data_IF_875908044562
#
_entry.id   IF_875908044562
#
_cell.length_a   1.000
_cell.length_b   1.000
_cell.length_c   1.000
_cell.angle_alpha   90.00
_cell.angle_beta   90.00
_cell.angle_gamma   90.00
#
_symmetry.space_group_name_H-M   'P 1'
#
loop_
_entity.id
_entity.type
_entity.pdbx_description
1 polymer ?
#
# COMPACT_ATOMS: atom_id res chain seq x y z
N UNK A 1 14.13 -7.86 -3.96
CA UNK A 1 14.04 -9.28 -3.88
C UNK A 1 14.31 -9.57 -2.36
N UNK A 2 13.79 -10.64 -1.86
CA UNK A 2 13.74 -11.06 -0.21
C UNK A 2 13.64 -12.28 -0.19
N UNK A 3 14.00 -13.16 0.69
CA UNK A 3 13.61 -14.62 1.29
C UNK A 3 12.77 -14.16 2.42
N UNK A 4 11.52 -14.31 2.02
CA UNK A 4 10.67 -14.74 3.22
C UNK A 4 11.57 -15.76 4.12
N UNK A 5 11.79 -15.36 5.67
CA UNK A 5 12.44 -16.20 6.40
C UNK A 5 11.23 -16.54 7.51
N UNK A 6 10.49 -15.94 7.61
CA UNK A 6 9.00 -15.96 8.68
C UNK A 6 7.45 -16.17 8.24
N UNK A 7 7.39 -16.82 7.86
CA UNK A 7 5.15 -16.24 7.06
C UNK A 7 4.59 -15.61 8.16
N UNK A 8 3.78 -15.34 7.79
CA UNK A 8 2.06 -14.78 8.44
C UNK A 8 1.53 -16.58 9.14
N UNK A 9 0.95 -15.94 10.03
CA UNK A 9 0.30 -16.85 10.75
C UNK A 9 0.92 -17.44 12.35
N UNK A 10 0.24 -18.31 13.01
CA UNK A 10 0.32 -18.39 14.61
C UNK A 10 1.56 -19.12 14.42
N UNK A 11 2.20 -18.63 15.79
CA UNK A 11 3.23 -19.40 16.14
C UNK A 11 3.52 -19.85 18.03
N UNK A 12 2.77 -21.06 18.08
CA UNK A 12 3.06 -21.41 19.52
C UNK A 12 1.82 -20.78 20.62
N UNK A 13 0.47 -20.24 19.91
CA UNK A 13 0.23 -19.18 20.50
C UNK A 13 -0.17 -17.69 20.21
N UNK A 14 1.24 -17.22 19.53
CA UNK A 14 1.41 -15.61 19.24
C UNK A 14 0.90 -15.66 17.54
N UNK A 15 -0.01 -15.02 16.97
CA UNK A 15 -0.40 -14.65 15.91
C UNK A 15 1.15 -13.69 15.08
N UNK A 16 1.69 -14.13 14.44
CA UNK A 16 2.12 -13.02 13.74
C UNK A 16 1.41 -12.47 12.83
N UNK A 17 1.36 -11.13 12.70
CA UNK A 17 0.56 -10.49 11.43
C UNK A 17 1.07 -10.05 10.37
N UNK A 18 2.61 -10.37 10.23
CA UNK A 18 3.04 -9.99 8.45
C UNK A 18 3.69 -11.53 7.98
N UNK A 19 4.74 -11.01 6.88
CA UNK A 19 5.90 -12.10 7.17
C UNK A 19 7.00 -11.34 6.70
N UNK A 20 8.03 -12.05 7.65
CA UNK A 20 9.46 -11.44 8.05
C UNK A 20 10.33 -11.85 6.70
N UNK A 21 10.70 -10.77 5.93
CA UNK A 21 11.61 -10.69 4.69
C UNK A 21 13.42 -10.41 5.08
N UNK A 22 13.88 -11.25 4.22
CA UNK A 22 15.47 -11.09 5.25
C UNK A 22 15.53 -9.81 4.26
N UNK A 23 16.50 -8.71 5.45
CA UNK A 23 17.69 -7.71 4.60
C UNK A 23 18.52 -7.50 5.10
N UNK A 24 19.56 -6.52 4.56
CA UNK A 24 21.18 -6.42 5.35
C UNK A 24 20.73 -5.27 6.05
N UNK A 25 21.29 -4.61 6.76
CA UNK A 25 21.01 -3.22 7.52
C UNK A 25 21.53 -2.29 6.22
N UNK A 26 20.72 -0.93 6.01
CA UNK A 26 20.56 0.11 5.17
C UNK A 26 20.42 -0.66 3.36
N UNK A 27 19.87 -1.87 3.26
CA UNK A 27 18.97 -2.30 2.10
C UNK A 27 17.72 -1.73 1.85
N UNK A 28 17.95 -1.28 0.29
CA UNK A 28 16.65 -0.38 0.13
C UNK A 28 15.27 -0.89 0.23
N UNK A 29 14.89 -0.35 0.94
CA UNK A 29 12.91 -0.78 1.07
C UNK A 29 11.99 -0.19 0.16
N UNK A 30 11.63 -0.56 -0.78
CA UNK A 30 10.64 -0.23 -1.82
C UNK A 30 9.30 -0.66 -1.41
N UNK A 31 8.15 0.27 -1.84
CA UNK A 31 6.63 0.14 -2.48
C UNK A 31 6.48 -1.29 -3.09
N UNK A 32 5.53 -2.42 -2.46
CA UNK A 32 5.44 -3.26 -3.39
C UNK A 32 3.99 -2.96 -3.99
N UNK A 33 3.14 -1.27 -4.17
CA UNK A 33 2.65 -0.83 -4.80
C UNK A 33 2.37 0.47 -4.62
N UNK A 34 1.39 1.32 -5.45
CA UNK A 34 1.51 2.53 -5.53
C UNK A 34 0.22 2.68 -4.41
N UNK A 35 0.70 3.24 -3.83
CA UNK A 35 -0.22 4.34 -2.48
C UNK A 35 -0.07 5.62 -1.92
N UNK A 36 -0.54 5.98 -1.26
CA UNK A 36 0.01 7.17 -0.16
C UNK A 36 0.20 6.82 1.16
N UNK A 37 1.55 7.94 1.39
CA UNK A 37 1.88 7.33 2.59
C UNK A 37 0.64 7.81 4.06
N UNK A 38 0.07 7.13 4.56
CA UNK A 38 -0.19 7.12 5.56
C UNK A 38 0.25 7.52 7.21
N UNK A 39 1.46 6.83 7.21
CA UNK A 39 2.58 6.98 8.13
C UNK A 39 3.65 6.99 7.95
N UNK A 40 4.89 7.89 8.41
CA UNK A 40 6.24 7.87 8.55
C UNK A 40 6.95 7.56 9.73
N UNK A 41 6.67 7.18 10.92
CA UNK A 41 7.40 7.48 12.14
C UNK A 41 8.06 6.25 12.75
N UNK A 42 8.59 6.59 14.03
CA UNK A 42 8.38 5.62 14.76
C UNK A 42 7.48 4.80 15.48
N UNK A 43 7.21 4.01 15.61
CA UNK A 43 5.95 3.32 16.65
C UNK A 43 6.60 2.30 17.33
N UNK A 44 5.68 1.88 18.53
CA UNK A 44 5.63 1.18 19.24
C UNK A 44 5.74 -0.56 19.10
N UNK A 45 6.83 -1.14 18.92
CA UNK A 45 6.81 -2.67 18.29
C UNK A 45 7.42 -2.69 17.13
N UNK A 46 6.94 -1.99 16.24
CA UNK A 46 7.13 -1.96 14.96
C UNK A 46 8.30 -1.23 14.40
N UNK A 47 9.03 -0.25 15.57
CA UNK A 47 10.16 0.73 15.18
C UNK A 47 9.79 1.58 14.17
N UNK A 48 10.60 2.00 13.42
CA UNK A 48 10.20 2.99 12.27
C UNK A 48 9.28 2.48 11.20
N UNK A 49 7.99 3.02 10.83
CA UNK A 49 7.32 2.33 9.86
C UNK A 49 6.91 3.09 9.01
N UNK A 50 6.71 2.72 7.89
CA UNK A 50 5.99 3.11 6.69
C UNK A 50 4.64 2.38 6.72
N UNK A 51 3.39 2.89 6.56
CA UNK A 51 2.17 2.75 6.10
C UNK A 51 1.88 3.22 4.90
N UNK A 52 1.46 2.48 3.75
CA UNK A 52 0.91 2.53 2.33
C UNK A 52 -0.22 2.69 2.67
N UNK A 53 -1.22 3.33 2.35
CA UNK A 53 -2.72 3.06 1.96
C UNK A 53 -2.70 3.12 0.62
N UNK A 54 -3.81 1.86 -0.01
CA UNK A 54 -4.46 1.61 -1.50
C UNK A 54 -5.17 1.65 -1.99
N UNK A 55 -6.04 1.57 -2.94
CA UNK A 55 -7.41 1.13 -3.31
C UNK A 55 -8.02 -0.05 -2.71
N UNK A 56 -9.40 0.16 -2.37
CA UNK A 56 -10.16 -0.60 -1.82
C UNK A 56 -9.97 -1.23 -0.90
N UNK A 57 -9.23 -0.36 0.22
CA UNK A 57 -8.87 -0.67 1.92
C UNK A 57 -7.94 -1.38 2.11
N UNK A 58 -6.81 -1.29 1.58
CA UNK A 58 -5.77 -2.09 1.40
C UNK A 58 -4.67 -1.40 1.70
N UNK A 59 -3.81 -1.48 2.79
CA UNK A 59 -2.63 -1.46 3.17
C UNK A 59 -1.62 -1.56 3.47
N UNK A 60 -0.22 -1.37 3.35
CA UNK A 60 1.28 -2.39 3.33
C UNK A 60 1.74 -1.50 4.01
N UNK A 61 2.88 -2.19 5.37
CA UNK A 61 3.02 -2.05 6.12
C UNK A 61 4.98 -2.09 5.97
N UNK A 62 5.89 -1.48 5.91
CA UNK A 62 7.35 -1.33 6.38
C UNK A 62 7.74 -0.84 7.70
N UNK A 63 8.09 -1.95 8.00
CA UNK A 63 8.38 -1.78 9.55
C UNK A 63 9.87 -2.10 9.69
N UNK A 64 10.57 -2.27 10.80
CA UNK A 64 11.64 -2.21 11.10
C UNK A 64 13.07 -1.51 10.69
N UNK A 65 12.67 -0.43 9.66
CA UNK A 65 13.33 0.11 8.89
C UNK A 65 14.06 0.94 9.80
N UNK A 66 15.78 1.05 9.36
CA UNK A 66 17.01 1.92 10.11
C UNK A 66 16.32 3.37 9.79
N UNK A 67 16.36 3.91 8.54
CA UNK A 67 15.54 5.27 7.98
C UNK A 67 14.46 5.04 6.86
N UNK A 68 13.65 6.40 7.18
CA UNK A 68 12.99 6.69 6.46
C UNK A 68 12.74 7.79 5.52
N UNK A 69 12.83 6.94 4.40
CA UNK A 69 13.00 8.33 2.73
C UNK A 69 11.83 8.88 2.28
N UNK A 70 10.36 8.72 3.13
CA UNK A 70 9.20 9.55 2.74
C UNK A 70 8.66 9.97 3.88
N UNK A 71 7.57 10.63 3.56
CA UNK A 71 7.06 11.60 4.59
C UNK A 71 5.61 11.52 4.42
N UNK A 72 4.95 11.80 5.50
CA UNK A 72 2.90 11.37 5.49
C UNK A 72 2.48 12.75 4.42
N UNK A 73 1.49 11.51 3.37
CA UNK A 73 0.82 12.61 2.24
C UNK A 73 1.54 12.40 0.77
N UNK A 74 2.97 11.54 1.03
CA UNK A 74 3.40 11.42 -0.14
C UNK A 74 2.57 10.46 -0.97
N UNK A 75 2.70 10.53 -2.26
CA UNK A 75 2.25 9.84 -3.62
C UNK A 75 3.23 8.60 -3.66
N UNK A 76 3.44 7.29 -3.48
CA UNK A 76 4.36 6.54 -3.67
C UNK A 76 4.34 5.53 -4.93
N UNK A 77 4.92 5.29 -6.27
CA UNK A 77 4.89 4.69 -7.21
C UNK A 77 5.04 3.04 -6.64
N UNK A 78 4.50 2.21 -7.37
CA UNK A 78 5.18 0.69 -7.34
C UNK A 78 6.85 0.68 -7.44
N UNK A 79 7.44 -0.06 -6.64
CA UNK A 79 8.74 -0.04 -6.53
C UNK A 79 9.63 0.90 -6.42
N UNK A 80 9.14 2.49 -6.03
CA UNK A 80 9.86 3.64 -5.56
C UNK A 80 10.56 3.37 -4.08
N UNK A 81 11.65 3.77 -3.46
CA UNK A 81 12.38 3.63 -2.23
C UNK A 81 11.58 4.33 -1.41
N UNK A 82 10.96 3.42 -0.15
CA UNK A 82 9.98 4.49 0.97
C UNK A 82 10.81 4.46 2.54
N UNK A 83 11.93 3.08 2.48
CA UNK A 83 13.46 3.09 3.36
C UNK A 83 14.28 2.50 3.30
N UNK A 84 14.88 1.94 4.71
CA UNK A 84 16.20 1.33 4.55
C UNK A 84 15.80 0.49 5.52
N UNK A 85 16.35 -0.56 4.89
CA UNK A 85 16.55 -2.11 6.05
C UNK A 85 16.86 -1.89 6.96
N UNK A 86 16.62 -2.50 8.61
CA UNK A 86 17.17 -2.46 9.83
C UNK A 86 16.86 -3.68 10.47
N UNK A 87 16.76 -3.21 11.96
CA UNK A 87 16.65 -3.34 13.16
C UNK A 87 15.96 -2.85 14.14
N UNK A 88 14.98 -1.78 13.96
CA UNK A 88 14.77 -0.89 14.98
C UNK A 88 13.15 -1.17 15.54
N UNK A 89 13.07 -0.89 16.59
CA UNK A 89 11.86 -1.68 17.24
C UNK A 89 11.57 -3.28 17.81
N UNK A 90 10.89 -4.14 17.73
CA UNK A 90 10.87 -4.96 18.56
C UNK A 90 11.62 -6.65 17.81
N UNK A 91 12.81 -6.43 16.61
CA UNK A 91 13.33 -7.64 16.05
C UNK A 91 14.48 -8.14 16.31
N UNK A 92 14.20 -9.26 16.31
CA UNK A 92 15.82 -9.68 16.94
C UNK A 92 16.70 -10.34 16.18
N UNK A 93 16.56 -9.71 14.27
CA UNK A 93 17.58 -9.86 13.47
C UNK A 93 17.04 -8.64 12.65
N UNK A 94 18.22 -8.31 11.61
CA UNK A 94 17.91 -7.64 10.41
C UNK A 94 16.81 -7.81 9.40
N UNK A 95 16.18 -7.85 9.30
CA UNK A 95 14.65 -8.40 8.41
C UNK A 95 13.73 -7.26 8.07
N UNK A 96 12.83 -6.84 7.57
CA UNK A 96 11.83 -6.39 7.07
C UNK A 96 10.07 -7.27 7.53
N UNK A 97 9.21 -6.51 8.48
CA UNK A 97 8.37 -7.22 8.89
C UNK A 97 7.42 -6.06 7.76
N UNK A 98 6.68 -6.90 6.80
CA UNK A 98 5.98 -6.47 5.96
C UNK A 98 4.30 -7.32 6.07
N UNK A 99 3.48 -6.11 6.42
CA UNK A 99 2.12 -6.25 6.23
C UNK A 99 1.57 -6.26 5.19
N UNK A 100 0.06 -7.04 5.22
CA UNK A 100 -0.87 -6.63 4.05
C UNK A 100 -2.19 -6.86 4.76
N UNK A 101 -2.56 -5.80 4.78
CA UNK A 101 -4.09 -5.11 5.71
C UNK A 101 -4.85 -4.81 5.01
N UNK A 102 -6.85 -5.35 4.80
CA UNK A 102 -7.87 -5.09 3.93
C UNK A 102 -8.69 -4.62 5.26
N UNK A 103 -8.89 -3.67 4.88
CA UNK A 103 -10.12 -2.75 5.94
C UNK A 103 -9.89 -2.81 7.48
N UNK A 104 -8.43 -3.21 7.62
CA UNK A 104 -7.40 -2.95 8.82
C UNK A 104 -7.55 -4.31 9.50
N UNK A 105 -7.74 -5.26 8.79
CA UNK A 105 -7.80 -6.78 8.81
C UNK A 105 -6.51 -7.07 8.51
N UNK A 106 -5.06 -8.20 9.16
CA UNK A 106 -4.19 -8.65 8.62
C UNK A 106 -4.13 -9.87 7.72
N UNK A 107 -3.97 -9.48 6.80
CA UNK A 107 -4.00 -10.79 5.59
C UNK A 107 -2.96 -11.30 5.70
N UNK A 108 -2.74 -13.19 4.95
CA UNK A 108 -1.37 -13.66 4.43
C UNK A 108 -0.28 -12.51 3.56
N UNK A 109 0.43 -12.21 3.22
CA UNK A 109 1.26 -11.03 2.39
C UNK A 109 1.03 -11.66 1.29
N UNK A 110 1.75 -13.32 1.37
CA UNK A 110 1.98 -14.50 0.30
C UNK A 110 0.96 -14.75 -0.89
N UNK A 111 -0.11 -14.24 -0.42
CA UNK A 111 -1.38 -14.26 -1.09
C UNK A 111 -1.58 -13.30 -2.27
N UNK A 112 -0.72 -12.61 -2.00
CA UNK A 112 -0.66 -11.22 -2.87
C UNK A 112 0.11 -10.72 -3.55
N UNK A 113 1.61 -11.11 -2.79
CA UNK A 113 3.11 -11.03 -3.34
C UNK A 113 3.66 -12.78 -3.72
N UNK A 114 4.51 -12.24 -4.73
CA UNK A 114 5.85 -13.44 -4.69
C UNK A 114 6.86 -12.84 -4.21
N UNK A 115 6.95 -12.89 -3.29
CA UNK A 115 8.52 -12.77 -2.90
C UNK A 115 9.46 -12.77 -3.57
N UNK A 116 9.91 -14.07 -4.27
CA UNK A 116 10.97 -14.76 -4.70
C UNK A 116 10.79 -13.91 -6.61
N UNK A 117 9.80 -13.46 -7.29
CA UNK A 117 9.73 -12.77 -8.44
C UNK A 117 9.52 -11.31 -8.31
N UNK A 118 9.06 -10.73 -6.96
CA UNK A 118 8.44 -9.30 -6.64
C UNK A 118 7.16 -9.13 -7.37
N UNK A 119 6.55 -10.12 -8.02
CA UNK A 119 5.43 -10.03 -8.82
C UNK A 119 4.29 -10.00 -8.17
N UNK A 120 2.84 -9.18 -8.16
CA UNK A 120 1.65 -9.62 -7.44
C UNK A 120 0.90 -10.69 -8.21
N UNK A 121 0.83 -11.26 -7.21
CA UNK A 121 0.07 -13.08 -7.95
C UNK A 121 -1.35 -12.77 -8.63
N UNK A 122 -2.36 -11.66 -8.10
CA UNK A 122 -3.27 -11.63 -8.97
C UNK A 122 -3.78 -9.56 -8.59
N UNK A 123 -4.34 -9.33 -9.54
CA UNK A 123 -4.78 -7.93 -9.99
C UNK A 123 -5.80 -7.67 -8.52
N UNK A 124 -5.02 -6.69 -7.66
CA UNK A 124 -5.78 -6.48 -6.14
C UNK A 124 -7.08 -6.23 -6.79
N UNK A 125 -8.31 -6.41 -7.30
CA UNK A 125 -9.70 -6.27 -7.72
C UNK A 125 -10.26 -7.38 -7.29
N UNK A 126 -11.33 -6.73 -6.38
CA UNK A 126 -12.16 -6.81 -5.59
C UNK A 126 -13.55 -6.20 -5.66
N UNK A 127 -14.16 -6.07 -6.76
CA UNK A 127 -15.83 -5.38 -7.36
C UNK A 127 -16.15 -5.02 -8.37
N UNK A 128 -14.93 -5.03 -9.21
CA UNK A 128 -14.89 -4.27 -10.54
C UNK A 128 -15.85 -4.96 -11.62
N UNK A 129 -16.62 -4.95 -11.86
CA UNK A 129 -17.34 -5.80 -13.44
C UNK A 129 -16.07 -5.90 -13.99
N UNK A 130 -15.96 -6.97 -14.86
CA UNK A 130 -15.02 -7.23 -16.01
C UNK A 130 -15.16 -6.81 -16.70
N UNK A 131 -14.67 -5.44 -17.60
CA UNK A 131 -15.08 -4.90 -18.74
C UNK A 131 -14.15 -6.07 -19.75
N UNK A 132 -15.07 -7.16 -20.42
CA UNK A 132 -14.78 -7.39 -21.10
C UNK A 132 -14.43 -6.36 -22.47
N UNK A 133 -13.40 -5.92 -22.79
CA UNK A 133 -13.01 -5.45 -23.92
C UNK A 133 -12.82 -6.26 -25.20
N UNK A 134 -13.76 -7.16 -25.77
CA UNK A 134 -14.15 -7.87 -26.66
C UNK A 134 -12.69 -7.61 -27.82
N UNK A 135 -12.05 -8.79 -27.87
CA UNK A 135 -11.43 -9.22 -29.29
C UNK A 135 -12.37 -8.72 -30.83
N UNK A 136 -12.17 -7.75 -31.25
CA UNK A 136 -12.41 -7.88 -32.73
C UNK A 136 -10.80 -7.73 -33.38
N UNK A 137 -10.51 -8.69 -33.61
CA UNK A 137 -9.48 -9.45 -34.59
C UNK A 137 -10.08 -8.35 -36.09
N UNK A 138 -9.34 -7.87 -36.71
CA UNK A 138 -9.77 -7.79 -38.50
C UNK A 138 -7.79 -7.54 -38.73
N UNK A 139 -7.61 -8.32 -39.92
CA UNK A 139 -6.35 -8.43 -40.99
C UNK A 139 -6.05 -6.77 -41.19
N UNK A 140 -5.18 -6.63 -41.61
CA UNK A 140 -3.81 -7.17 -43.09
C UNK A 140 -3.08 -6.38 -43.26
N UNK A 141 -1.40 -6.94 -43.47
CA UNK A 141 -0.63 -7.15 -44.67
C UNK A 141 0.27 -6.05 -44.63
N UNK A 142 1.69 -5.78 -44.46
CA UNK A 142 2.77 -5.85 -45.39
C UNK A 142 2.83 -4.39 -45.40
N UNK A 143 4.59 -3.78 -45.66
CA UNK A 143 5.80 -4.56 -46.04
C UNK A 143 6.62 -3.10 -46.10
N UNK A 144 8.21 -3.85 -45.47
CA UNK A 144 9.31 -2.62 -45.67
C UNK A 144 10.28 -1.86 -44.60
N UNK A 145 10.93 -2.60 -44.47
CA UNK A 145 12.90 -1.90 -44.25
C UNK A 145 13.52 -0.94 -43.48
N UNK A 146 14.49 -1.20 -43.58
CA UNK A 146 15.48 -0.78 -42.27
C UNK A 146 16.01 1.11 -42.49
N UNK A 147 16.40 1.26 -40.92
CA UNK A 147 17.44 2.16 -40.39
C UNK A 147 16.81 3.27 -40.72
N UNK A 148 17.57 4.11 -39.59
CA UNK A 148 17.82 5.53 -38.77
C UNK A 148 18.46 5.80 -37.47
N UNK A 149 19.59 6.00 -37.12
CA UNK A 149 19.81 5.88 -35.78
C UNK A 149 19.86 7.59 -35.07
N UNK A 150 19.51 8.10 -34.02
CA UNK A 150 19.48 8.74 -33.37
C UNK A 150 18.34 9.49 -33.03
N UNK A 151 17.63 10.04 -32.11
CA UNK A 151 17.52 11.24 -31.18
C UNK A 151 16.81 10.71 -29.71
N UNK A 152 17.40 10.44 -28.90
CA UNK A 152 17.21 9.73 -27.66
C UNK A 152 16.86 11.29 -27.10
N UNK A 153 15.47 12.00 -27.10
CA UNK A 153 15.75 13.24 -26.14
C UNK A 153 13.71 12.73 -26.26
N UNK A 154 13.26 12.09 -24.95
CA UNK A 154 12.03 12.74 -24.86
C UNK A 154 12.14 12.23 -22.98
N UNK A 155 11.94 13.43 -22.51
CA UNK A 155 11.09 13.68 -21.09
C UNK A 155 10.04 13.15 -20.80
N UNK A 156 10.04 11.48 -21.23
CA UNK A 156 8.27 11.04 -20.86
C UNK A 156 8.54 11.11 -18.83
N UNK A 157 8.30 12.18 -18.67
CA UNK A 157 6.79 12.38 -17.74
C UNK A 157 6.30 11.23 -17.26
N UNK A 158 6.54 10.24 -16.46
CA UNK A 158 5.19 9.07 -16.25
C UNK A 158 4.67 9.63 -15.62
N UNK A 159 2.98 10.44 -16.57
CA UNK A 159 2.46 11.27 -15.59
C UNK A 159 1.33 9.98 -14.86
N UNK A 160 1.67 10.48 -13.45
CA UNK A 160 0.61 9.60 -12.49
C UNK A 160 -0.95 9.17 -12.97
N UNK A 161 -1.15 8.21 -13.15
CA UNK A 161 -2.80 8.12 -13.47
C UNK A 161 -3.52 8.93 -12.46
N UNK A 162 -4.04 10.95 -13.08
CA UNK A 162 -4.87 11.40 -12.23
C UNK A 162 -5.92 11.21 -12.11
N UNK A 163 -6.36 10.06 -11.66
CA UNK A 163 -7.43 9.53 -10.63
C UNK A 163 -7.21 8.21 -9.95
N UNK A 164 -5.75 8.23 -9.65
CA UNK A 164 -5.73 7.70 -8.20
C UNK A 164 -5.49 8.58 -6.93
N UNK A 165 -6.71 8.47 -6.32
CA UNK A 165 -7.09 8.70 -5.26
C UNK A 165 -6.97 7.74 -4.04
N UNK A 166 -5.62 7.42 -3.69
CA UNK A 166 -5.45 6.45 -2.40
C UNK A 166 -7.17 7.01 -1.52
N UNK A 167 -7.75 5.42 -0.69
CA UNK A 167 -8.89 6.34 0.38
C UNK A 167 -8.04 6.82 1.32
N UNK A 168 -7.97 7.94 1.43
CA UNK A 168 -7.57 8.95 2.67
C UNK A 168 -8.42 8.25 4.22
N UNK A 169 -7.89 7.29 5.11
CA UNK A 169 -8.16 6.71 6.72
C UNK A 169 -7.92 7.54 7.95
N UNK A 170 -8.89 8.68 8.53
CA UNK A 170 -8.44 8.66 9.82
C UNK A 170 -8.70 7.73 11.15
N UNK A 171 -7.80 7.50 11.95
CA UNK A 171 -8.42 6.61 13.22
C UNK A 171 -9.04 7.74 14.32
N UNK A 172 -10.69 7.55 14.44
CA UNK A 172 -11.41 8.37 14.59
C UNK A 172 -10.57 8.14 17.14
N UNK A 173 -10.29 9.27 17.18
CA UNK A 173 -9.68 10.18 18.48
C UNK A 173 -11.00 10.36 19.60
N UNK A 174 -10.58 10.17 20.66
CA UNK A 174 -11.46 10.73 22.19
C UNK A 174 -11.96 12.09 20.93
N UNK A 175 -13.42 12.24 21.13
CA UNK A 175 -14.32 13.40 20.89
C UNK A 175 -13.99 13.96 19.67
N UNK A 176 -13.76 12.91 18.47
CA UNK A 176 -14.40 12.85 17.26
C UNK A 176 -15.51 12.65 17.20
N UNK A 177 -16.60 13.51 16.23
CA UNK A 177 -17.68 12.78 15.82
C UNK A 177 -17.42 12.83 14.22
N UNK A 178 -18.93 12.38 13.49
CA UNK A 178 -18.82 12.18 12.30
C UNK A 178 -19.04 13.83 11.52
N UNK A 179 -19.62 14.26 12.66
CA UNK A 179 -19.38 15.91 11.96
C UNK A 179 -18.58 17.01 12.28
N UNK A 180 -17.27 16.27 13.40
CA UNK A 180 -16.45 17.27 13.21
C UNK A 180 -15.11 16.36 12.32
N UNK A 181 -15.33 15.47 11.94
CA UNK A 181 -14.42 14.57 10.89
C UNK A 181 -14.89 15.11 9.55
N UNK A 182 -16.33 15.24 9.26
CA UNK A 182 -16.82 15.77 8.00
C UNK A 182 -16.05 16.84 7.56
N UNK A 183 -16.44 17.98 8.36
CA UNK A 183 -16.16 19.03 8.24
C UNK A 183 -14.09 19.14 8.47
N UNK A 184 -13.49 18.77 8.67
CA UNK A 184 -11.85 18.67 8.89
C UNK A 184 -11.52 17.66 7.44
N UNK A 185 -12.58 17.48 6.60
CA UNK A 185 -12.13 16.55 5.82
C UNK A 185 -13.05 17.33 4.54
N UNK A 186 -13.73 17.98 4.59
CA UNK A 186 -14.51 18.91 3.14
C UNK A 186 -15.98 17.66 2.94
N UNK A 187 -15.90 16.77 3.75
CA UNK A 187 -17.62 15.92 3.57
C UNK A 187 -18.50 16.16 4.12
N UNK A 188 -19.73 15.65 3.83
CA UNK A 188 -20.82 15.55 4.73
C UNK A 188 -21.19 14.64 5.35
N UNK A 189 -21.70 14.23 6.39
CA UNK A 189 -21.96 13.21 7.23
C UNK A 189 -22.56 12.20 6.47
N UNK A 190 -23.52 12.40 5.80
CA UNK A 190 -24.11 11.46 4.77
C UNK A 190 -23.24 11.06 4.38
N UNK A 191 -21.93 11.48 3.72
CA UNK A 191 -20.78 11.08 2.48
C UNK A 191 -19.90 10.21 3.66
N UNK A 192 -18.92 10.37 4.93
CA UNK A 192 -18.53 9.73 5.24
C UNK A 192 -19.35 8.51 5.80
N UNK A 193 -20.55 8.36 6.51
CA UNK A 193 -21.60 7.31 6.63
C UNK A 193 -21.21 6.38 5.09
N UNK A 194 -21.56 7.23 4.01
CA UNK A 194 -22.00 5.75 3.09
C UNK A 194 -20.33 5.48 2.64
N UNK A 195 -19.52 6.24 2.29
CA UNK A 195 -17.82 5.49 2.34
C UNK A 195 -17.49 4.83 3.84
N UNK A 196 -18.49 4.60 4.39
CA UNK A 196 -17.78 3.66 5.40
C UNK A 196 -18.61 2.85 5.99
N UNK A 197 -19.89 2.84 5.55
CA UNK A 197 -20.91 1.51 5.34
C UNK A 197 -21.65 1.96 7.18
N UNK A 198 -21.72 3.28 7.54
CA UNK A 198 -22.38 3.42 9.04
C UNK A 198 -23.73 3.23 8.79
N UNK A 199 -24.38 2.48 9.23
CA UNK A 199 -26.09 2.76 9.55
C UNK A 199 -26.49 4.02 10.69
N UNK A 200 -25.30 4.82 11.44
CA UNK A 200 -25.91 5.73 12.88
C UNK A 200 -24.31 6.39 12.85
N UNK A 201 -24.33 7.46 13.52
CA UNK A 201 -23.08 8.54 14.30
C UNK A 201 -22.47 7.85 15.06
N UNK A 202 -22.26 6.86 15.60
CA UNK A 202 -21.59 6.42 16.77
C UNK A 202 -20.53 5.86 16.27
N UNK A 203 -18.97 6.35 16.95
CA UNK A 203 -18.07 5.81 16.09
C UNK A 203 -17.27 5.04 17.13
N UNK A 204 -16.42 4.48 17.08
CA UNK A 204 -15.40 3.96 18.20
C UNK A 204 -14.14 4.68 18.51
N UNK A 205 -13.67 4.95 19.53
CA UNK A 205 -12.26 4.95 19.62
C UNK A 205 -11.29 4.44 18.97
N UNK A 206 -10.27 4.54 18.24
CA UNK A 206 -9.18 3.91 17.33
C UNK A 206 -9.77 3.17 16.14
N UNK A 207 -11.69 3.43 15.43
CA UNK A 207 -11.86 2.84 14.66
C UNK A 207 -11.21 3.83 13.31
N UNK A 208 -10.88 3.04 11.95
CA UNK A 208 -10.73 3.55 11.03
C UNK A 208 -11.83 3.91 10.09
N UNK A 209 -11.67 5.95 9.53
CA UNK A 209 -12.73 6.11 8.88
C UNK A 209 -12.45 6.96 7.52
N UNK A 210 -12.68 6.10 6.54
CA UNK A 210 -12.38 6.43 5.28
C UNK A 210 -13.14 7.96 4.63
N UNK A 211 -11.96 9.10 4.47
CA UNK A 211 -12.85 10.23 4.36
C UNK A 211 -12.40 10.99 2.95
N UNK A 212 -11.89 10.24 2.20
CA UNK A 212 -11.90 10.33 0.36
C UNK A 212 -12.00 8.99 -0.07
#
# INVERSE_FOLDING_TARGET
MGKVISPFGSRGGRKHTGSDIKLQHGDTVSAAMKGVVKMARTYSGYGKLVILTHRDGFETYYSHLSKLLVSVGDTIEAAQPVGLGGRTGRATTNHLHFEVRQHGVAQNPERYFDFATGALKKPLVVGARELVIGSRHRTSKTDGSMADVAQVSDSTVRTADPTYEAPLYVQVQKGDTLYSLSRRHGKTVAELQALNQLKGTLLKIGQQLRVH
#
